data_IF_485208834337
#
_entry.id   IF_485208834337
#
_cell.length_a   1.000
_cell.length_b   1.000
_cell.length_c   1.000
_cell.angle_alpha   90.00
_cell.angle_beta   90.00
_cell.angle_gamma   90.00
#
_symmetry.space_group_name_H-M   'P 1'
#
loop_
_entity.id
_entity.type
_entity.pdbx_description
1 polymer ?
#
# COMPACT_ATOMS: atom_id res chain seq x y z
N UNK A 1 -5.13 -11.89 -15.42
CA UNK A 1 -5.62 -12.60 -16.76
C UNK A 1 -5.45 -14.22 -16.69
N UNK A 2 -6.53 -15.04 -16.48
CA UNK A 2 -7.48 -14.77 -17.55
C UNK A 2 -7.25 -15.66 -19.33
N UNK A 3 -8.24 -16.74 -19.51
CA UNK A 3 -8.53 -16.86 -20.54
C UNK A 3 -7.53 -16.35 -22.14
N UNK A 4 -6.74 -16.92 -22.31
CA UNK A 4 -5.63 -16.53 -24.01
C UNK A 4 -6.42 -17.38 -24.88
N UNK A 5 -6.73 -16.69 -25.94
CA UNK A 5 -7.74 -16.85 -27.40
C UNK A 5 -5.80 -17.01 -27.80
N UNK A 6 -6.16 -18.28 -28.83
CA UNK A 6 -4.87 -18.54 -29.78
C UNK A 6 -6.19 -18.96 -30.91
N UNK A 7 -5.63 -17.98 -32.07
CA UNK A 7 -6.25 -18.31 -33.41
C UNK A 7 -7.71 -17.81 -33.34
N UNK A 8 -8.70 -18.68 -34.28
CA UNK A 8 -10.15 -17.98 -34.45
C UNK A 8 -10.86 -18.75 -33.66
N UNK A 9 -11.00 -19.70 -32.39
CA UNK A 9 -11.75 -20.63 -32.14
C UNK A 9 -11.61 -21.14 -30.70
N UNK A 10 -9.85 -21.37 -30.36
CA UNK A 10 -9.25 -21.75 -29.22
C UNK A 10 -9.10 -20.92 -28.37
N UNK A 11 -9.41 -20.92 -26.91
CA UNK A 11 -9.76 -20.39 -25.97
C UNK A 11 -8.96 -20.94 -24.46
N UNK A 12 -7.88 -20.93 -23.70
CA UNK A 12 -7.02 -21.14 -22.96
C UNK A 12 -7.14 -20.52 -21.69
N UNK A 13 -6.80 -21.41 -20.42
CA UNK A 13 -6.71 -20.95 -19.00
C UNK A 13 -5.03 -21.13 -18.67
N UNK A 14 -4.91 -19.70 -18.37
CA UNK A 14 -3.32 -19.63 -17.85
C UNK A 14 -3.40 -19.33 -16.01
N UNK A 15 -3.22 -20.05 -15.16
CA UNK A 15 -3.08 -19.79 -13.87
C UNK A 15 -1.60 -19.41 -13.42
N UNK A 16 -1.93 -17.81 -13.44
CA UNK A 16 -0.13 -17.93 -12.34
C UNK A 16 -0.12 -18.30 -10.71
N UNK A 17 1.10 -18.65 -10.84
CA UNK A 17 1.07 -19.47 -9.37
C UNK A 17 2.36 -18.94 -9.38
N UNK A 18 2.91 -18.69 -7.41
CA UNK A 18 4.22 -17.84 -7.14
C UNK A 18 4.94 -19.13 -6.71
N UNK A 19 5.85 -19.39 -7.20
CA UNK A 19 6.84 -20.96 -6.66
C UNK A 19 8.36 -20.45 -6.38
N UNK A 20 8.58 -20.39 -5.27
CA UNK A 20 10.32 -20.20 -5.08
C UNK A 20 10.61 -18.95 -5.40
N UNK A 21 9.96 -17.92 -4.82
CA UNK A 21 9.86 -16.56 -5.16
C UNK A 21 9.70 -15.68 -6.48
N UNK A 22 9.23 -16.71 -7.28
CA UNK A 22 9.01 -16.53 -9.10
C UNK A 22 7.77 -16.57 -9.13
N UNK A 23 7.46 -16.23 -10.44
CA UNK A 23 5.97 -16.26 -10.92
C UNK A 23 5.85 -17.14 -12.18
N UNK A 24 5.14 -17.90 -12.50
CA UNK A 24 5.04 -18.76 -13.08
C UNK A 24 3.69 -19.01 -13.89
N UNK A 25 3.51 -19.54 -14.52
CA UNK A 25 2.18 -19.56 -15.62
C UNK A 25 1.77 -21.13 -15.60
N UNK A 26 0.58 -21.41 -15.07
CA UNK A 26 0.12 -22.75 -14.99
C UNK A 26 -0.46 -22.96 -16.80
N UNK A 27 -0.47 -23.67 -17.50
CA UNK A 27 -1.65 -23.78 -18.41
C UNK A 27 -2.83 -25.06 -17.88
N UNK A 28 -4.04 -24.19 -18.13
CA UNK A 28 -4.92 -25.53 -17.84
C UNK A 28 -6.04 -25.68 -18.96
N UNK A 29 -5.30 -25.15 -19.99
CA UNK A 29 -6.29 -25.58 -21.45
C UNK A 29 -7.67 -25.23 -21.03
N UNK A 30 -8.85 -25.82 -21.77
CA UNK A 30 -10.26 -25.23 -22.09
C UNK A 30 -11.49 -25.90 -21.18
N UNK A 31 -10.65 -26.85 -20.37
CA UNK A 31 -11.95 -27.61 -20.07
C UNK A 31 -12.29 -27.58 -18.90
N UNK A 32 -12.99 -28.61 -17.89
CA UNK A 32 -13.13 -28.28 -16.58
C UNK A 32 -12.66 -27.76 -15.69
N UNK A 33 -11.00 -28.47 -15.75
CA UNK A 33 -10.80 -27.70 -14.92
C UNK A 33 -9.72 -26.37 -14.76
N UNK A 34 -9.63 -25.41 -16.25
CA UNK A 34 -9.57 -23.99 -16.22
C UNK A 34 -11.31 -23.34 -15.68
N UNK A 35 -12.36 -24.15 -16.02
CA UNK A 35 -13.21 -23.31 -15.47
C UNK A 35 -13.58 -23.41 -13.97
N UNK A 36 -12.67 -24.71 -13.43
CA UNK A 36 -12.87 -24.27 -12.24
C UNK A 36 -12.39 -23.22 -11.22
N UNK A 37 -10.64 -23.28 -12.02
CA UNK A 37 -9.87 -22.32 -11.63
C UNK A 37 -10.15 -20.96 -11.56
N UNK A 38 -11.07 -20.80 -12.95
CA UNK A 38 -11.45 -19.32 -13.28
C UNK A 38 -12.55 -19.14 -12.46
N UNK A 39 -13.14 -19.72 -11.72
CA UNK A 39 -13.98 -19.40 -10.67
C UNK A 39 -13.72 -19.27 -9.39
N UNK A 40 -12.87 -19.67 -9.01
CA UNK A 40 -11.86 -19.76 -7.75
C UNK A 40 -11.57 -18.56 -7.94
N UNK A 41 -10.44 -18.33 -8.75
CA UNK A 41 -9.49 -16.76 -9.26
C UNK A 41 -10.64 -15.32 -9.11
N UNK A 42 -12.19 -15.79 -9.92
CA UNK A 42 -12.93 -14.59 -9.80
C UNK A 42 -13.69 -14.35 -8.04
N UNK A 43 -13.61 -15.74 -7.17
CA UNK A 43 -13.86 -15.55 -5.83
C UNK A 43 -12.95 -14.93 -4.92
N UNK A 44 -12.05 -15.31 -5.47
CA UNK A 44 -10.48 -14.82 -4.36
C UNK A 44 -10.33 -13.40 -4.68
N UNK A 45 -10.78 -12.75 -5.92
CA UNK A 45 -10.30 -11.33 -6.46
C UNK A 45 -11.75 -10.81 -5.75
N UNK A 46 -13.18 -10.98 -5.59
CA UNK A 46 -13.94 -10.63 -5.29
C UNK A 46 -13.93 -10.24 -3.63
N UNK A 47 -13.48 -11.14 -2.95
CA UNK A 47 -13.06 -11.41 -1.75
C UNK A 47 -11.99 -10.29 -1.16
N UNK A 48 -10.59 -10.32 -1.99
CA UNK A 48 -9.73 -9.09 -2.06
C UNK A 48 -10.21 -7.54 -2.05
N UNK A 49 -11.03 -7.71 -3.08
CA UNK A 49 -11.92 -6.11 -3.21
C UNK A 49 -12.89 -5.93 -2.32
N UNK A 50 -13.48 -6.81 -1.88
CA UNK A 50 -14.19 -6.73 -0.43
C UNK A 50 -13.65 -5.92 0.63
N UNK A 51 -12.33 -6.76 1.28
CA UNK A 51 -11.17 -6.49 2.21
C UNK A 51 -10.55 -4.67 1.77
N UNK A 52 -10.38 -4.72 0.81
CA UNK A 52 -9.70 -3.65 0.05
C UNK A 52 -10.80 -2.57 0.51
N UNK A 53 -11.83 -2.04 -0.26
CA UNK A 53 -12.96 -1.60 0.05
C UNK A 53 -13.35 -1.06 1.64
N UNK A 54 -13.56 -2.11 2.49
CA UNK A 54 -13.46 -2.15 4.02
C UNK A 54 -12.24 -1.26 4.72
N UNK A 55 -10.88 -1.64 4.55
CA UNK A 55 -10.28 -1.08 4.86
C UNK A 55 -10.02 0.38 4.29
N UNK A 56 -10.37 0.43 3.17
CA UNK A 56 -9.97 1.88 2.36
C UNK A 56 -11.52 2.89 2.94
N UNK A 57 -12.32 2.13 3.47
CA UNK A 57 -13.80 2.89 3.88
C UNK A 57 -13.38 3.20 5.13
N UNK A 58 -12.31 2.76 6.18
CA UNK A 58 -11.95 2.69 7.21
C UNK A 58 -10.98 4.08 7.37
N UNK A 59 -10.18 4.03 6.52
CA UNK A 59 -9.51 4.82 6.62
C UNK A 59 -9.85 6.32 5.91
N UNK A 60 -10.70 6.61 5.04
CA UNK A 60 -11.72 7.48 4.50
C UNK A 60 -12.40 8.16 5.64
N UNK A 61 -12.66 7.16 7.03
CA UNK A 61 -13.46 7.88 8.07
C UNK A 61 -12.76 8.65 8.80
N UNK A 62 -11.13 8.27 9.48
CA UNK A 62 -10.09 8.81 9.47
C UNK A 62 -9.26 9.77 8.76
N UNK A 63 -9.26 10.02 7.64
CA UNK A 63 -8.46 10.54 7.15
C UNK A 63 -8.48 12.04 7.31
N UNK A 64 -9.33 12.78 7.74
CA UNK A 64 -9.66 14.21 8.03
C UNK A 64 -8.76 14.56 9.48
N UNK A 65 -8.69 13.31 10.63
CA UNK A 65 -8.26 13.52 11.93
C UNK A 65 -6.86 13.38 11.76
N UNK A 66 -5.70 12.40 10.68
CA UNK A 66 -5.24 12.33 10.25
C UNK A 66 -4.61 13.31 9.76
N UNK A 67 -5.20 13.66 8.62
CA UNK A 67 -4.61 14.86 8.36
C UNK A 67 -4.33 16.55 9.44
N UNK A 68 -5.30 16.40 9.81
CA UNK A 68 -5.22 17.52 11.52
C UNK A 68 -4.19 17.29 12.07
N UNK A 69 -4.05 15.70 12.90
CA UNK A 69 -2.85 15.55 13.45
C UNK A 69 -1.76 15.46 12.98
N UNK A 70 -1.59 15.53 12.03
CA UNK A 70 -0.27 15.99 11.20
C UNK A 70 0.00 17.29 10.96
N UNK A 71 -1.04 18.24 10.79
CA UNK A 71 -0.95 19.56 10.72
C UNK A 71 -1.00 19.89 11.76
N UNK A 72 -1.46 19.72 13.44
CA UNK A 72 -0.85 19.88 14.44
C UNK A 72 0.64 19.53 15.08
N UNK A 73 1.23 18.38 14.68
CA UNK A 73 2.25 17.74 14.71
C UNK A 73 3.45 18.76 14.27
N UNK A 74 3.33 19.38 13.24
CA UNK A 74 4.06 19.94 12.30
C UNK A 74 4.29 21.61 13.13
N UNK A 75 3.13 22.27 13.00
CA UNK A 75 2.94 23.01 14.00
C UNK A 75 3.70 23.12 15.23
N UNK A 76 3.18 22.26 15.99
CA UNK A 76 4.01 21.98 17.41
C UNK A 76 5.25 22.14 16.96
N UNK A 77 6.03 21.37 16.31
CA UNK A 77 7.67 21.13 15.96
C UNK A 77 8.05 22.41 15.66
N UNK A 78 7.30 23.29 14.78
CA UNK A 78 7.73 24.51 14.37
C UNK A 78 7.90 25.73 15.47
N UNK A 79 6.67 25.59 16.63
CA UNK A 79 7.12 26.75 17.21
C UNK A 79 7.75 26.03 18.42
N UNK A 80 8.25 24.81 18.47
CA UNK A 80 9.27 23.95 19.33
C UNK A 80 10.51 24.96 19.54
N UNK A 81 10.59 24.63 17.91
CA UNK A 81 11.97 24.99 17.35
C UNK A 81 12.23 26.54 16.89
N UNK A 82 10.99 27.19 17.02
CA UNK A 82 11.51 28.71 17.54
C UNK A 82 11.56 29.46 19.09
N UNK A 83 10.90 28.66 19.48
CA UNK A 83 11.45 28.98 21.29
C UNK A 83 12.62 28.67 21.39
N UNK A 84 13.34 27.19 20.91
CA UNK A 84 14.35 26.75 21.42
C UNK A 84 15.57 27.61 20.14
N UNK A 85 15.43 27.72 19.23
CA UNK A 85 16.16 29.24 18.61
C UNK A 85 16.15 30.15 19.23
N UNK A 86 14.83 31.22 19.78
CA UNK A 86 14.92 31.87 20.50
C UNK A 86 15.74 31.89 21.59
N UNK A 87 15.70 30.89 22.48
CA UNK A 87 16.37 31.21 23.73
C UNK A 87 17.63 30.31 23.49
N UNK A 88 18.37 30.65 22.07
CA UNK A 88 19.65 30.76 21.99
C UNK A 88 20.24 28.96 21.72
N UNK A 89 19.41 28.10 21.74
CA UNK A 89 19.56 26.55 21.21
C UNK A 89 19.92 26.46 20.14
N UNK A 90 20.66 25.75 19.49
CA UNK A 90 20.48 25.01 18.14
C UNK A 90 20.66 23.61 18.06
N UNK A 91 20.52 23.13 16.93
CA UNK A 91 20.71 21.72 16.16
C UNK A 91 20.97 21.70 14.53
N UNK A 92 22.14 20.50 14.55
CA UNK A 92 22.31 19.88 13.28
C UNK A 92 21.48 18.93 12.91
N UNK A 93 20.06 19.23 11.95
CA UNK A 93 19.06 18.06 11.36
C UNK A 93 18.79 17.30 12.60
N UNK A 94 18.28 16.16 12.53
CA UNK A 94 17.98 14.96 13.66
C UNK A 94 19.05 15.06 15.06
N UNK A 95 19.85 15.92 15.31
CA UNK A 95 20.61 15.85 16.46
C UNK A 95 19.57 16.90 17.52
N UNK A 96 19.85 16.28 18.86
CA UNK A 96 19.94 16.78 19.97
C UNK A 96 20.41 17.99 19.80
N UNK A 97 19.13 19.17 20.79
CA UNK A 97 19.24 20.60 20.71
C UNK A 97 20.61 20.71 22.08
N UNK A 98 21.28 21.77 21.55
CA UNK A 98 22.51 22.40 22.51
C UNK A 98 22.59 24.06 22.58
N UNK A 99 22.62 24.21 23.68
CA UNK A 99 22.84 25.78 24.07
C UNK A 99 24.11 26.08 22.90
N UNK A 100 24.15 27.34 22.28
CA UNK A 100 25.05 28.03 22.23
C UNK A 100 26.16 28.90 23.35
N UNK A 101 26.92 27.87 24.00
CA UNK A 101 28.12 28.81 24.57
C UNK A 101 28.67 30.20 24.33
N UNK A 102 28.45 30.93 24.58
CA UNK A 102 28.96 32.33 23.79
C UNK A 102 29.81 32.42 22.96
N UNK A 103 29.20 33.60 22.28
CA UNK A 103 30.58 34.77 22.32
C UNK A 103 30.80 35.29 23.22
#
# INVERSE_FOLDING_TARGET
MAWERRGKTATYYYRSVRRDGQVKKLYLGKGSAAHKAAKEAAIERANLETGNQLISREEMKTATACQLSKQVETLSTCLMDAVLLGAGFWRQNYSRWRKRRGN
#
